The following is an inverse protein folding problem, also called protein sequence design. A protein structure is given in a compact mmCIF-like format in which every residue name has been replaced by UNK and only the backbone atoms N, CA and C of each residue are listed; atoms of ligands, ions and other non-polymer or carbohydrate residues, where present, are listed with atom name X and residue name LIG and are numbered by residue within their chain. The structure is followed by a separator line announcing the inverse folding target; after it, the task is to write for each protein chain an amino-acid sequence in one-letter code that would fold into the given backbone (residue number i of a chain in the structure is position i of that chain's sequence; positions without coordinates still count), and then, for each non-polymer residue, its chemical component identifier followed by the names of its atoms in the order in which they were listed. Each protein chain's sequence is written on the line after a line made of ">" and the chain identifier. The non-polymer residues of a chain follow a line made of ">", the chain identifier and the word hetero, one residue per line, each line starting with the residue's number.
data_IF_418028302829
#
_entry.id   IF_418028302829
#
_cell.length_a   1.000
_cell.length_b   1.000
_cell.length_c   1.000
_cell.angle_alpha   90.00
_cell.angle_beta   90.00
_cell.angle_gamma   90.00
#
_symmetry.space_group_name_H-M   'P 1'
#
loop_
_entity.id
_entity.type
_entity.pdbx_description
1 polymer ?
#
# COMPACT_ATOMS: atom_id res chain seq x y z
N UNK A 1 -1.62 13.88 -5.35
CA UNK A 1 -2.26 12.48 -5.45
C UNK A 1 -3.42 13.08 -4.85
N UNK A 2 -3.41 12.48 -3.44
CA UNK A 2 -4.83 12.58 -2.68
C UNK A 2 -5.77 13.83 -2.73
N UNK A 3 -5.63 14.56 -3.32
CA UNK A 3 -6.28 15.83 -3.23
C UNK A 3 -7.04 16.66 -4.16
N UNK A 4 -6.71 15.96 -5.40
CA UNK A 4 -7.41 15.91 -7.07
C UNK A 4 -9.15 16.03 -6.62
N UNK A 5 -9.51 16.88 -7.24
CA UNK A 5 -10.65 17.34 -7.08
C UNK A 5 -11.70 16.21 -8.14
N UNK A 6 -11.11 15.13 -8.82
CA UNK A 6 -11.29 14.09 -8.96
C UNK A 6 -11.67 12.87 -8.70
N UNK A 7 -10.66 12.43 -7.46
CA UNK A 7 -10.37 11.96 -6.82
C UNK A 7 -11.82 12.13 -5.70
N UNK A 8 -11.84 13.15 -4.75
CA UNK A 8 -12.33 13.37 -4.24
C UNK A 8 -14.08 13.66 -4.51
N UNK A 9 -14.64 13.82 -6.09
CA UNK A 9 -15.87 13.39 -6.52
C UNK A 9 -16.02 11.68 -6.22
N UNK A 10 -14.80 11.50 -6.84
CA UNK A 10 -15.04 9.71 -7.03
C UNK A 10 -15.55 9.40 -5.31
N UNK A 11 -14.68 9.58 -4.44
CA UNK A 11 -14.86 9.00 -3.30
C UNK A 11 -16.30 9.65 -2.69
N UNK A 12 -16.84 10.80 -3.23
CA UNK A 12 -18.24 10.95 -2.61
C UNK A 12 -19.03 10.17 -3.15
N UNK A 13 -19.02 9.81 -4.52
CA UNK A 13 -19.83 9.50 -5.29
C UNK A 13 -20.08 8.09 -4.86
N UNK A 14 -19.33 7.15 -4.02
CA UNK A 14 -19.14 6.03 -3.61
C UNK A 14 -19.45 6.15 -2.13
N UNK A 15 -19.78 6.98 -1.53
CA UNK A 15 -19.50 7.11 -0.08
C UNK A 15 -18.57 6.96 1.02
N UNK A 16 -17.27 7.04 0.09
CA UNK A 16 -15.94 6.95 0.91
C UNK A 16 -15.55 8.66 1.87
N UNK A 17 -15.21 8.06 2.92
CA UNK A 17 -14.64 9.44 4.17
C UNK A 17 -13.63 9.06 3.36
N UNK A 18 -12.92 10.22 3.03
CA UNK A 18 -11.30 10.30 2.87
C UNK A 18 -10.57 11.04 4.37
N UNK A 19 -9.93 9.85 4.97
CA UNK A 19 -9.18 10.81 6.10
C UNK A 19 -7.72 10.53 5.87
N UNK A 20 -7.27 12.01 5.92
CA UNK A 20 -6.06 12.60 6.05
C UNK A 20 -5.01 12.78 7.20
N UNK A 21 -4.03 11.83 7.10
CA UNK A 21 -3.04 11.83 8.45
C UNK A 21 -2.54 13.40 8.73
N UNK A 22 -2.79 13.70 9.99
CA UNK A 22 -2.58 15.01 10.39
C UNK A 22 -1.22 15.18 10.84
N UNK A 23 -0.61 16.66 9.94
CA UNK A 23 0.47 17.01 10.47
C UNK A 23 1.05 16.61 11.85
N UNK A 24 2.72 16.35 12.18
CA UNK A 24 3.03 16.20 13.23
C UNK A 24 2.43 14.73 14.11
N UNK A 25 1.71 13.76 13.01
CA UNK A 25 0.94 12.54 14.25
C UNK A 25 1.29 11.26 12.66
N UNK A 26 2.83 11.08 12.79
CA UNK A 26 3.34 9.95 11.78
C UNK A 26 2.80 8.50 12.14
N UNK A 27 2.39 8.58 13.26
CA UNK A 27 2.08 7.12 14.09
C UNK A 27 0.32 6.71 13.47
N UNK A 28 -0.69 7.88 13.00
CA UNK A 28 -1.33 7.72 12.17
C UNK A 28 -1.09 6.39 10.78
N UNK A 29 -0.31 6.82 10.04
CA UNK A 29 0.28 6.47 9.31
C UNK A 29 1.15 5.18 9.14
N UNK A 30 0.78 4.08 10.39
CA UNK A 30 1.96 3.40 10.89
C UNK A 30 1.34 2.01 10.46
N UNK A 31 0.59 1.74 10.10
CA UNK A 31 -0.07 0.13 9.70
C UNK A 31 0.50 0.03 8.13
N UNK A 32 0.18 1.15 7.67
CA UNK A 32 1.11 1.15 6.28
C UNK A 32 2.55 1.32 5.92
N UNK A 33 2.99 2.26 7.06
CA UNK A 33 4.58 1.94 7.24
C UNK A 33 5.33 1.01 7.19
N UNK A 34 4.38 -0.20 8.66
CA UNK A 34 4.91 -1.91 8.73
C UNK A 34 4.71 -2.51 7.25
N UNK A 35 3.56 -2.15 6.84
CA UNK A 35 3.34 -3.07 5.73
C UNK A 35 4.32 -2.57 4.53
N UNK A 36 4.93 -1.51 4.28
CA UNK A 36 5.79 -1.24 3.21
C UNK A 36 6.87 -1.54 3.55
N UNK A 37 7.22 -1.42 5.15
CA UNK A 37 8.82 -2.52 5.53
C UNK A 37 8.85 -3.43 5.14
N UNK A 38 7.86 -4.92 5.79
CA UNK A 38 8.10 -5.88 5.83
C UNK A 38 7.76 -5.83 4.11
N UNK A 39 6.99 -5.61 3.24
CA UNK A 39 7.18 -5.83 1.93
C UNK A 39 8.42 -5.54 0.94
N UNK A 40 9.20 -4.31 1.27
CA UNK A 40 10.30 -3.98 1.27
C UNK A 40 11.58 -5.25 1.32
N UNK A 41 11.42 -5.57 2.96
CA UNK A 41 12.86 -6.66 3.32
C UNK A 41 12.13 -8.18 2.73
N UNK A 42 10.79 -8.62 2.30
CA UNK A 42 10.80 -10.14 2.45
C UNK A 42 10.55 -9.78 0.79
N UNK A 43 10.71 -8.69 0.37
CA UNK A 43 10.50 -9.06 -1.29
C UNK A 43 11.18 -8.27 -2.35
N UNK A 44 11.50 -7.23 -1.58
CA UNK A 44 12.55 -6.36 -2.61
C UNK A 44 13.58 -6.56 -2.69
N UNK A 45 14.08 -6.73 -1.71
CA UNK A 45 15.68 -6.73 -0.87
C UNK A 45 15.86 -8.39 -0.87
N UNK A 46 15.07 -9.15 -0.87
CA UNK A 46 15.34 -10.92 -1.05
C UNK A 46 15.05 -11.38 -2.41
N UNK A 47 14.68 -10.94 -3.18
CA UNK A 47 14.89 -11.42 -4.90
C UNK A 47 15.54 -10.44 -5.28
N UNK A 48 15.66 -10.88 -6.79
CA UNK A 48 16.18 -10.29 -8.10
C UNK A 48 15.07 -10.33 -9.17
N UNK A 49 14.65 -9.29 -9.85
CA UNK A 49 13.54 -9.92 -11.27
C UNK A 49 13.95 -9.12 -12.47
N UNK A 50 14.06 -10.58 -13.15
CA UNK A 50 14.05 -10.42 -14.44
C UNK A 50 12.89 -9.60 -15.66
N UNK A 51 11.72 -9.67 -14.85
CA UNK A 51 10.80 -9.60 -15.16
C UNK A 51 9.73 -8.71 -14.21
N UNK A 52 8.29 -7.85 -14.74
CA UNK A 52 7.81 -7.14 -14.08
C UNK A 52 6.11 -8.22 -13.71
N UNK A 53 6.57 -9.49 -14.37
CA UNK A 53 5.45 -10.37 -14.21
C UNK A 53 5.99 -11.52 -13.01
N UNK A 54 7.70 -11.53 -13.43
CA UNK A 54 8.08 -12.13 -11.83
C UNK A 54 7.96 -11.53 -10.52
N UNK A 55 7.66 -10.25 -10.73
CA UNK A 55 7.50 -9.05 -9.38
C UNK A 55 6.10 -9.09 -8.85
N UNK A 56 5.19 -9.24 -9.91
CA UNK A 56 3.94 -9.13 -10.05
C UNK A 56 3.33 -10.41 -9.20
N UNK A 57 4.06 -11.88 -9.61
CA UNK A 57 3.32 -13.12 -8.99
C UNK A 57 4.07 -13.62 -7.83
N UNK A 58 5.70 -13.24 -7.42
CA UNK A 58 5.75 -13.17 -5.82
C UNK A 58 4.85 -12.28 -5.36
N UNK A 59 4.89 -11.22 -5.34
CA UNK A 59 4.09 -9.99 -4.82
C UNK A 59 2.48 -10.13 -5.00
N UNK A 60 1.94 -11.08 -5.44
CA UNK A 60 0.14 -11.44 -5.26
C UNK A 60 0.34 -13.15 -4.15
N UNK A 61 1.65 -13.72 -3.84
CA UNK A 61 1.33 -14.59 -3.06
C UNK A 61 1.94 -13.68 -2.12
N UNK A 62 2.67 -13.54 -1.86
CA UNK A 62 3.30 -12.39 -0.25
C UNK A 62 2.21 -11.75 0.32
N UNK A 63 1.26 -11.40 -0.51
CA UNK A 63 -0.06 -10.70 0.01
C UNK A 63 -0.60 -11.23 0.51
N UNK A 64 -1.26 -12.56 -0.16
CA UNK A 64 -2.02 -13.44 0.22
C UNK A 64 -1.21 -14.10 1.74
N UNK A 65 -0.30 -14.21 1.58
CA UNK A 65 0.52 -14.96 3.33
C UNK A 65 0.68 -13.90 4.26
N UNK A 66 0.46 -12.08 4.15
CA UNK A 66 0.66 -11.58 5.01
C UNK A 66 -0.95 -11.25 5.42
N UNK A 67 -1.60 -11.11 4.43
CA UNK A 67 -3.14 -11.15 5.16
C UNK A 67 -3.73 -12.52 5.77
N UNK A 68 -3.18 -13.37 5.34
CA UNK A 68 -3.83 -14.79 6.02
C UNK A 68 -3.41 -15.83 6.97
N UNK A 69 -2.38 -15.37 7.12
CA UNK A 69 -1.37 -16.40 7.83
C UNK A 69 -0.54 -15.32 9.20
#
# INVERSE_FOLDING_TARGET
>A
EFISKTFMNWCEKNFIEIKYTQPGKPMQNGYIERFNRFFREDILDAYYFNDKYQLQKISDNWREDYNFN
#
